data_IF_172123923076
#
_entry.id   IF_172123923076
#
_cell.length_a   1.000
_cell.length_b   1.000
_cell.length_c   1.000
_cell.angle_alpha   90.00
_cell.angle_beta   90.00
_cell.angle_gamma   90.00
#
_symmetry.space_group_name_H-M   'P 1'
#
loop_
_entity.id
_entity.type
_entity.pdbx_description
1 polymer ?
#
# COMPACT_ATOMS: atom_id res chain seq x y z
N UNK A 1 28.15 21.73 -7.77
CA UNK A 1 27.44 20.82 -7.63
C UNK A 1 27.35 20.05 -6.34
N UNK A 2 26.40 20.28 -5.61
CA UNK A 2 26.13 19.57 -4.59
C UNK A 2 25.88 17.74 -4.68
N UNK A 3 27.14 17.10 -4.57
CA UNK A 3 27.44 15.39 -4.51
C UNK A 3 26.55 14.89 -3.58
N UNK A 4 24.94 14.60 -4.43
CA UNK A 4 24.32 14.13 -3.60
C UNK A 4 24.44 12.24 -3.56
N UNK A 5 24.09 11.82 -2.19
CA UNK A 5 24.76 10.45 -1.76
C UNK A 5 23.73 9.46 -2.52
N UNK A 6 24.03 8.87 -3.49
CA UNK A 6 23.14 7.63 -3.76
C UNK A 6 23.20 6.46 -3.21
N UNK A 7 21.83 5.98 -3.19
CA UNK A 7 21.45 4.66 -1.95
C UNK A 7 20.88 3.63 -2.63
N UNK A 8 21.38 3.89 -4.31
CA UNK A 8 20.40 2.69 -4.97
C UNK A 8 18.65 2.41 -4.91
N UNK A 9 17.77 3.32 -4.21
CA UNK A 9 16.53 3.26 -4.01
C UNK A 9 15.83 4.36 -4.27
N UNK A 10 14.77 4.28 -4.13
CA UNK A 10 13.79 6.09 -3.95
C UNK A 10 12.62 5.66 -3.06
N UNK A 11 12.21 7.09 -2.36
CA UNK A 11 11.01 6.68 -1.29
C UNK A 11 10.18 7.02 -1.51
N UNK A 12 9.11 6.75 -1.20
CA UNK A 12 7.73 6.66 -0.82
C UNK A 12 7.20 7.53 0.67
N UNK A 13 6.16 8.70 0.29
CA UNK A 13 6.05 9.30 1.93
C UNK A 13 5.00 10.10 1.82
N UNK A 14 4.11 9.96 3.12
CA UNK A 14 3.62 8.79 3.94
C UNK A 14 3.43 7.55 3.48
N UNK A 15 4.08 6.47 4.61
CA UNK A 15 3.63 5.60 3.64
C UNK A 15 2.16 4.72 4.29
N UNK A 16 1.07 6.01 5.19
CA UNK A 16 0.01 5.78 5.25
C UNK A 16 -0.86 6.78 5.25
N UNK A 17 -1.94 7.26 5.45
CA UNK A 17 -3.25 8.21 5.08
C UNK A 17 -4.50 7.66 6.17
N UNK A 18 -4.51 8.28 6.83
CA UNK A 18 -6.08 7.84 7.84
C UNK A 18 -7.03 8.99 7.64
N UNK A 19 -7.88 9.37 6.57
CA UNK A 19 -9.06 10.23 6.32
C UNK A 19 -10.25 9.88 6.91
N UNK A 20 -10.95 10.83 7.52
CA UNK A 20 -12.59 10.59 7.81
C UNK A 20 -13.32 11.74 6.35
N UNK A 21 -14.39 10.50 5.81
CA UNK A 21 -14.37 11.57 4.73
C UNK A 21 -16.42 11.24 4.61
N UNK A 22 -17.25 12.57 4.72
CA UNK A 22 -18.77 11.90 4.43
C UNK A 22 -19.16 11.54 3.10
N UNK A 23 -19.93 11.00 3.20
CA UNK A 23 -20.71 10.74 1.63
C UNK A 23 -20.97 11.88 1.32
N UNK A 24 -20.22 11.86 -0.58
CA UNK A 24 -20.11 13.14 -1.47
C UNK A 24 -18.60 13.85 -0.79
N UNK A 25 -18.26 13.70 -0.38
CA UNK A 25 -16.79 14.36 0.56
C UNK A 25 -15.61 14.02 -0.66
N UNK A 26 -15.01 14.87 -0.99
CA UNK A 26 -13.71 14.53 -1.34
C UNK A 26 -12.48 15.55 -1.12
N UNK A 27 -11.54 14.78 -0.53
CA UNK A 27 -10.02 15.07 -0.16
C UNK A 27 -8.64 14.83 -0.93
N UNK A 28 -7.92 15.96 -1.02
CA UNK A 28 -6.62 15.71 -1.87
C UNK A 28 -5.65 15.66 -0.70
N UNK A 29 -5.15 14.93 -0.80
CA UNK A 29 -3.59 14.69 0.28
C UNK A 29 -2.25 14.31 -0.91
N UNK A 30 -1.21 15.06 0.10
CA UNK A 30 0.25 15.43 -0.88
C UNK A 30 0.90 13.51 -0.61
N UNK A 31 1.05 12.82 -2.05
CA UNK A 31 2.14 11.73 -1.88
C UNK A 31 3.86 12.00 -2.04
N UNK A 32 4.62 12.07 -1.18
CA UNK A 32 5.77 12.23 -2.05
C UNK A 32 6.64 10.93 -2.71
N UNK A 33 7.15 11.69 -3.56
CA UNK A 33 8.11 10.55 -4.24
C UNK A 33 9.55 10.81 -4.69
N UNK A 34 10.57 10.51 -4.24
CA UNK A 34 12.05 11.35 -3.97
C UNK A 34 13.07 9.97 -4.82
N UNK A 35 13.73 10.16 -5.77
CA UNK A 35 14.55 9.16 -6.17
C UNK A 35 15.92 9.83 -5.85
N UNK A 36 16.36 8.26 -5.61
CA UNK A 36 18.07 8.50 -5.19
C UNK A 36 18.45 7.23 -5.88
N UNK A 37 18.12 6.76 -6.79
CA UNK A 37 19.01 5.83 -7.66
C UNK A 37 20.45 5.96 -8.43
N UNK A 38 20.76 7.31 -8.55
CA UNK A 38 21.67 7.89 -9.00
C UNK A 38 21.97 8.36 -10.65
N UNK A 39 20.40 7.74 -11.13
CA UNK A 39 20.26 8.09 -12.38
C UNK A 39 18.84 8.52 -12.82
N UNK A 40 18.28 8.98 -13.70
CA UNK A 40 16.73 10.01 -13.67
C UNK A 40 16.36 8.03 -14.15
N UNK A 41 15.19 8.05 -13.15
CA UNK A 41 14.09 6.76 -13.32
C UNK A 41 12.79 7.47 -13.69
N UNK A 42 12.07 6.82 -14.53
CA UNK A 42 10.34 6.53 -14.73
C UNK A 42 9.56 5.90 -13.52
N UNK A 43 8.80 6.25 -13.00
CA UNK A 43 8.31 6.08 -12.52
C UNK A 43 6.27 5.78 -12.14
N UNK A 44 6.00 4.80 -11.72
CA UNK A 44 4.38 4.34 -12.43
C UNK A 44 4.20 3.98 -11.36
N UNK A 45 2.09 4.76 -11.39
CA UNK A 45 1.67 4.64 -9.94
C UNK A 45 0.77 3.67 -10.79
N UNK A 46 0.02 3.00 -9.43
CA UNK A 46 -0.77 1.51 -9.58
C UNK A 46 -1.49 2.18 -8.51
N UNK A 47 -3.09 1.79 -8.37
CA UNK A 47 -4.25 2.12 -7.21
C UNK A 47 -4.65 0.35 -7.32
N UNK A 48 -4.01 0.00 -5.98
CA UNK A 48 -4.40 -1.30 -5.65
C UNK A 48 -5.69 -1.47 -4.52
N UNK A 49 -6.35 -2.01 -4.10
CA UNK A 49 -7.34 -2.77 -3.07
C UNK A 49 -6.18 -3.21 -2.57
N UNK A 50 -6.77 -3.60 -0.83
CA UNK A 50 -6.17 -4.32 0.36
C UNK A 50 -6.81 -4.84 1.00
N UNK A 51 -6.58 -5.66 1.17
CA UNK A 51 -7.35 -7.01 2.26
C UNK A 51 -6.10 -7.38 3.17
N UNK A 52 -7.07 -7.98 4.71
CA UNK A 52 -6.00 -8.86 5.35
C UNK A 52 -6.03 -10.18 5.22
N UNK A 53 -4.88 -10.34 5.89
CA UNK A 53 -4.22 -12.00 5.08
C UNK A 53 -4.94 -12.73 5.71
N UNK A 54 -5.53 -14.25 4.50
CA UNK A 54 -6.48 -14.88 5.30
C UNK A 54 -5.47 -16.32 6.31
N UNK A 55 -4.26 -16.19 6.27
CA UNK A 55 -3.34 -16.56 7.05
C UNK A 55 -3.01 -16.32 8.28
N UNK A 56 -3.32 -14.48 8.50
CA UNK A 56 -2.40 -13.83 9.53
C UNK A 56 -1.19 -13.29 9.20
N UNK A 57 -0.53 -14.23 8.00
CA UNK A 57 1.37 -13.96 7.65
C UNK A 57 1.15 -12.89 7.81
N UNK A 58 0.52 -11.23 7.61
CA UNK A 58 0.38 -9.89 7.15
C UNK A 58 -0.71 -9.53 7.31
N UNK A 59 -0.55 -8.18 8.60
CA UNK A 59 -1.79 -7.56 8.42
C UNK A 59 -2.84 -6.76 7.54
N UNK A 60 -1.65 -6.57 5.91
CA UNK A 60 -2.16 -5.96 4.52
C UNK A 60 -0.95 -6.68 4.01
N UNK A 61 -2.76 -7.20 2.66
CA UNK A 61 -1.79 -7.87 1.31
C UNK A 61 -2.49 -6.73 0.27
N UNK A 62 -1.50 -6.57 -0.97
CA UNK A 62 -2.05 -6.24 -1.84
C UNK A 62 -2.54 -6.97 -3.09
N UNK A 63 -3.78 -6.46 -3.81
CA UNK A 63 -5.07 -7.11 -4.08
C UNK A 63 -4.43 -7.37 -5.53
N UNK A 64 -3.50 -6.50 -6.30
CA UNK A 64 -3.47 -6.03 -7.76
C UNK A 64 -4.47 -5.60 -8.62
N UNK A 65 -4.76 -6.32 -8.91
CA UNK A 65 -5.63 -6.20 -10.04
C UNK A 65 -7.33 -6.80 -9.32
N UNK A 66 -7.07 -7.28 -8.23
CA UNK A 66 -8.52 -8.06 -8.07
C UNK A 66 -9.11 -6.81 -6.75
N UNK A 67 -10.64 -7.11 -6.96
CA UNK A 67 -10.88 -5.55 -6.01
C UNK A 67 -11.45 -6.42 -4.80
N UNK A 68 -11.32 -6.03 -3.83
CA UNK A 68 -11.14 -6.13 -2.05
C UNK A 68 -13.09 -5.78 -1.39
N UNK A 69 -13.36 -6.45 -0.47
CA UNK A 69 -14.60 -6.43 -0.08
C UNK A 69 -14.71 -4.80 0.26
N UNK A 70 -14.07 -4.06 0.59
CA UNK A 70 -14.04 -2.68 0.85
C UNK A 70 -13.49 -1.44 0.31
N UNK A 71 -13.42 -1.89 -1.53
CA UNK A 71 -12.90 -0.93 -2.05
C UNK A 71 -12.78 0.37 -2.24
N UNK A 72 -11.56 0.55 -2.17
CA UNK A 72 -10.94 2.20 -2.29
C UNK A 72 -10.33 3.04 -3.70
N UNK A 73 -10.12 1.12 -4.60
CA UNK A 73 -9.28 2.08 -6.35
C UNK A 73 -10.31 2.74 -6.74
N UNK A 74 -11.59 2.38 -6.85
CA UNK A 74 -12.48 3.64 -7.86
C UNK A 74 -13.02 4.34 -7.47
N UNK A 75 -12.46 5.42 -5.86
CA UNK A 75 -12.25 6.79 -5.40
C UNK A 75 -11.29 6.93 -4.97
N UNK A 76 -9.72 6.80 -5.57
CA UNK A 76 -8.38 7.24 -5.55
C UNK A 76 -8.03 7.81 -7.04
N UNK A 77 -7.85 9.00 -7.43
CA UNK A 77 -7.56 9.55 -8.31
C UNK A 77 -5.94 10.18 -8.34
N UNK A 78 -5.00 10.08 -9.63
CA UNK A 78 -3.59 10.47 -9.32
C UNK A 78 -3.91 11.71 -10.74
N UNK A 79 -3.15 12.93 -10.94
CA UNK A 79 -3.11 13.41 -11.92
C UNK A 79 -2.44 12.81 -13.30
N UNK A 80 -0.98 11.94 -13.51
CA UNK A 80 -0.51 11.28 -14.29
C UNK A 80 -0.27 9.75 -13.14
N UNK A 81 0.00 8.37 -14.50
CA UNK A 81 0.51 7.37 -13.67
C UNK A 81 1.58 7.07 -14.40
N UNK A 82 2.26 7.78 -14.83
CA UNK A 82 3.62 7.98 -14.98
C UNK A 82 4.05 9.14 -14.94
N UNK A 83 5.74 9.50 -14.80
CA UNK A 83 6.58 10.27 -14.81
C UNK A 83 7.91 10.28 -14.41
N UNK A 84 8.88 11.02 -14.63
CA UNK A 84 10.27 10.98 -14.62
C UNK A 84 10.82 11.55 -13.39
N UNK A 85 11.75 11.36 -12.94
CA UNK A 85 12.33 12.14 -12.34
C UNK A 85 14.11 11.84 -12.12
N UNK A 86 14.85 13.10 -12.16
CA UNK A 86 16.30 12.83 -12.23
C UNK A 86 16.64 12.19 -10.52
N UNK A 87 17.88 12.30 -10.50
CA UNK A 87 18.54 11.71 -9.08
C UNK A 87 18.42 12.85 -8.11
N UNK A 88 18.03 12.88 -7.16
CA UNK A 88 17.48 13.62 -5.87
C UNK A 88 16.64 14.62 -5.85
N UNK A 89 15.74 14.36 -7.22
CA UNK A 89 14.65 15.11 -7.22
C UNK A 89 13.62 14.46 -6.47
N UNK A 90 12.31 15.16 -6.51
CA UNK A 90 11.34 14.86 -5.54
C UNK A 90 10.04 15.75 -6.28
N UNK A 91 9.45 14.71 -6.38
CA UNK A 91 7.76 15.15 -6.45
C UNK A 91 6.49 14.59 -5.53
N UNK A 92 6.22 16.04 -5.62
CA UNK A 92 4.86 15.77 -5.09
C UNK A 92 3.68 16.20 -5.16
N UNK A 93 2.72 14.79 -5.34
CA UNK A 93 1.47 14.25 -6.12
C UNK A 93 0.39 14.29 -5.23
N UNK A 94 -0.68 15.55 -5.46
CA UNK A 94 -2.43 15.48 -5.33
C UNK A 94 -2.33 14.18 -5.76
N UNK A 95 -3.23 13.68 -4.50
CA UNK A 95 -3.93 12.02 -4.62
C UNK A 95 -5.81 12.56 -4.15
N UNK A 96 -5.99 12.75 -5.18
CA UNK A 96 -7.45 12.66 -4.20
C UNK A 96 -8.50 11.93 -4.25
N UNK A 97 -9.00 11.37 -2.53
CA UNK A 97 -10.15 10.24 -2.39
C UNK A 97 -11.57 11.23 -2.84
N UNK A 98 -12.30 10.63 -3.48
CA UNK A 98 -13.93 11.47 -3.38
C UNK A 98 -14.81 10.31 -3.42
N UNK A 99 -15.27 10.03 -2.29
CA UNK A 99 -16.60 9.00 -2.23
C UNK A 99 -18.02 9.79 -2.61
N UNK A 100 -18.64 8.75 -3.27
CA UNK A 100 -20.27 9.28 -3.81
C UNK A 100 -20.74 9.27 -2.63
N UNK A 101 -22.15 10.38 -3.30
CA UNK A 101 -23.07 10.69 -2.29
C UNK A 101 -23.88 9.66 -1.65
N UNK A 102 -23.94 8.28 -2.00
CA UNK A 102 -24.63 7.08 -1.70
C UNK A 102 -23.50 6.56 -0.71
N UNK A 103 -22.70 6.96 -0.34
CA UNK A 103 -21.21 6.08 0.38
C UNK A 103 -22.03 5.29 1.54
N UNK A 104 -21.73 4.32 1.93
CA UNK A 104 -22.50 3.58 3.00
C UNK A 104 -21.22 3.55 4.25
N UNK A 105 -21.68 3.88 5.54
CA UNK A 105 -20.84 4.03 6.66
C UNK A 105 -19.65 2.93 6.52
N UNK A 106 -18.18 3.22 6.80
CA UNK A 106 -17.74 1.86 7.53
C UNK A 106 -16.39 2.39 6.41
N UNK A 107 -15.43 1.35 7.08
CA UNK A 107 -13.71 1.47 6.25
C UNK A 107 -13.74 0.97 4.63
N UNK A 108 -12.99 1.64 4.66
CA UNK A 108 -12.54 1.53 2.72
C UNK A 108 -10.94 1.37 2.49
N UNK A 109 -10.52 0.30 2.01
CA UNK A 109 -8.97 0.18 2.35
C UNK A 109 -8.46 0.27 0.74
N UNK A 110 -7.58 1.00 0.52
CA UNK A 110 -6.52 0.62 -0.77
C UNK A 110 -4.89 1.42 -0.99
N UNK A 111 -4.23 1.14 -1.71
CA UNK A 111 -3.26 1.94 -1.77
C UNK A 111 -3.00 2.20 -3.32
N UNK A 112 -1.96 3.41 -3.00
CA UNK A 112 -1.20 3.63 -4.22
C UNK A 112 0.31 2.97 -4.13
N UNK A 113 0.18 2.25 -4.99
CA UNK A 113 1.83 1.63 -5.42
C UNK A 113 2.76 2.46 -6.70
N UNK A 114 4.20 2.55 -5.82
CA UNK A 114 5.31 3.48 -6.87
C UNK A 114 5.98 2.33 -7.46
N UNK A 115 5.83 2.31 -8.39
CA UNK A 115 6.97 1.24 -9.22
C UNK A 115 8.13 1.90 -9.73
N UNK A 116 9.49 1.30 -10.45
CA UNK A 116 10.22 1.66 -11.38
C UNK A 116 9.40 0.74 -12.76
N UNK A 117 9.86 1.73 -13.89
CA UNK A 117 9.76 0.96 -14.84
C UNK A 117 10.78 1.27 -15.69
N UNK A 118 10.95 0.25 -16.30
CA UNK A 118 12.40 -0.35 -16.99
C UNK A 118 12.27 0.19 -18.50
N UNK A 119 12.68 1.12 -18.97
CA UNK A 119 12.39 1.60 -20.43
C UNK A 119 13.13 0.37 -21.67
N UNK A 120 12.74 0.38 -22.51
CA UNK A 120 13.15 -0.29 -23.24
C UNK A 120 14.67 0.00 -23.97
N UNK A 121 14.69 1.44 -23.75
CA UNK A 121 16.13 1.72 -23.99
C UNK A 121 17.24 1.65 -23.13
N UNK A 122 16.51 1.24 -21.88
CA UNK A 122 17.84 0.38 -21.32
C UNK A 122 17.97 -1.51 -21.08
N UNK A 123 17.21 -1.79 -22.78
CA UNK A 123 17.63 -2.82 -22.86
C UNK A 123 18.33 -3.08 -24.23
N UNK A 124 19.77 -2.74 -23.97
CA UNK A 124 21.22 -2.57 -25.34
C UNK A 124 20.50 -3.94 -25.95
N UNK A 125 20.41 -4.11 -27.15
CA UNK A 125 20.14 -5.39 -27.65
C UNK A 125 21.71 -5.34 -28.61
N UNK A 126 22.87 -5.06 -28.87
CA UNK A 126 23.62 -4.56 -29.44
C UNK A 126 24.69 -5.10 -28.89
N UNK A 127 24.89 -5.41 -27.96
CA UNK A 127 25.69 -6.26 -27.17
C UNK A 127 25.70 -7.68 -26.77
N UNK A 128 24.73 -7.99 -27.43
CA UNK A 128 24.61 -9.88 -26.93
C UNK A 128 24.74 -10.37 -25.69
N UNK A 129 24.33 -9.68 -24.47
CA UNK A 129 24.41 -9.89 -23.57
C UNK A 129 22.82 -10.26 -22.90
N UNK A 130 22.77 -11.45 -22.73
CA UNK A 130 21.22 -11.97 -22.12
C UNK A 130 20.70 -10.65 -21.54
N UNK A 131 19.39 -10.58 -21.80
CA UNK A 131 18.26 -9.67 -20.87
C UNK A 131 18.85 -9.75 -18.91
N UNK A 132 19.43 -8.61 -18.66
CA UNK A 132 20.08 -8.93 -17.26
C UNK A 132 18.55 -8.27 -16.49
N UNK A 133 18.36 -9.46 -15.46
CA UNK A 133 17.04 -9.29 -14.94
C UNK A 133 17.17 -7.86 -14.51
N UNK A 134 15.55 -7.44 -14.81
CA UNK A 134 15.02 -6.30 -14.74
C UNK A 134 14.71 -6.01 -13.25
N UNK A 135 15.37 -5.83 -12.00
CA UNK A 135 14.80 -5.84 -10.43
C UNK A 135 13.62 -4.11 -10.90
N UNK A 136 12.32 -4.77 -10.25
CA UNK A 136 10.97 -3.48 -10.80
C UNK A 136 11.04 -3.52 -9.06
N UNK A 137 11.46 -1.97 -8.25
CA UNK A 137 11.31 -2.01 -6.65
C UNK A 137 9.61 -1.34 -6.78
N UNK A 138 8.89 -1.86 -6.26
CA UNK A 138 7.98 -1.16 -6.02
C UNK A 138 7.42 -1.03 -4.10
N UNK A 139 7.05 0.17 -4.15
CA UNK A 139 6.64 0.90 -2.57
C UNK A 139 4.95 0.78 -2.77
N UNK A 140 4.49 1.05 -2.13
CA UNK A 140 3.00 1.25 -1.81
C UNK A 140 2.95 2.31 -0.55
N UNK A 141 1.93 2.96 -0.42
CA UNK A 141 1.45 4.26 0.37
C UNK A 141 -0.19 3.82 0.21
N UNK A 142 -0.75 3.10 1.89
CA UNK A 142 -1.92 2.41 2.48
C UNK A 142 -2.92 3.84 2.57
N UNK A 143 -3.58 3.57 2.06
CA UNK A 143 -5.20 4.63 2.35
C UNK A 143 -6.14 4.34 3.18
N UNK A 144 -6.30 4.58 4.52
CA UNK A 144 -7.78 3.65 5.43
C UNK A 144 -8.52 5.08 5.27
N UNK A 145 -9.76 4.80 4.98
CA UNK A 145 -10.99 6.05 4.90
C UNK A 145 -12.01 5.40 5.93
N UNK A 146 -12.80 6.28 6.25
CA UNK A 146 -13.54 5.67 7.30
C UNK A 146 -14.92 6.86 6.60
N UNK A 147 -16.05 6.33 6.64
CA UNK A 147 -17.22 7.07 6.16
C UNK A 147 -17.98 7.08 7.80
N UNK A 148 -18.39 8.27 8.14
CA UNK A 148 -18.91 7.98 9.58
C UNK A 148 -20.65 8.13 9.01
N UNK A 149 -21.16 7.74 9.84
CA UNK A 149 -22.40 6.97 10.32
C UNK A 149 -22.69 5.92 11.64
N UNK A 150 -23.32 4.61 11.13
CA UNK A 150 -24.20 3.47 12.05
C UNK A 150 -22.89 2.91 11.78
N UNK A 151 -21.68 2.75 12.57
CA UNK A 151 -20.03 1.96 12.67
C UNK A 151 -20.61 1.20 13.43
N UNK A 152 -20.44 0.18 13.35
CA UNK A 152 -20.43 -1.42 14.21
C UNK A 152 -18.88 -1.40 14.91
N UNK A 153 -18.52 -1.37 16.24
CA UNK A 153 -17.57 -2.07 16.49
C UNK A 153 -18.05 -3.37 17.10
N UNK A 154 -17.29 -4.13 16.24
CA UNK A 154 -18.18 -5.64 16.63
C UNK A 154 -16.54 -6.57 16.64
N UNK A 155 -16.01 -7.64 17.36
CA UNK A 155 -15.05 -8.61 17.06
C UNK A 155 -15.25 -10.09 17.90
N UNK A 156 -14.49 -11.22 17.57
CA UNK A 156 -15.11 -12.35 17.76
C UNK A 156 -13.88 -12.99 17.77
N UNK A 157 -13.76 -13.83 19.25
CA UNK A 157 -12.34 -14.27 19.61
C UNK A 157 -12.83 -16.16 18.80
N UNK A 158 -12.22 -16.24 17.96
CA UNK A 158 -12.35 -17.02 17.50
C UNK A 158 -11.63 -18.57 17.77
N UNK A 159 -10.24 -18.25 17.82
CA UNK A 159 -9.30 -19.21 18.76
C UNK A 159 -8.20 -18.79 20.10
N UNK A 160 -8.07 -19.11 21.01
CA UNK A 160 -7.12 -19.17 21.37
C UNK A 160 -6.43 -20.44 22.21
N UNK A 161 -5.21 -21.05 21.72
CA UNK A 161 -3.99 -21.74 22.00
C UNK A 161 -3.05 -21.62 22.65
N UNK A 162 -2.35 -22.53 22.83
CA UNK A 162 -0.59 -22.47 22.89
C UNK A 162 -0.18 -22.70 21.02
N UNK A 163 0.88 -22.05 20.83
CA UNK A 163 1.59 -22.86 19.59
C UNK A 163 2.24 -24.16 18.99
N UNK A 164 2.04 -24.71 20.01
CA UNK A 164 2.44 -25.94 19.84
C UNK A 164 1.25 -27.49 20.47
N UNK A 165 -0.32 -26.63 20.22
CA UNK A 165 -1.19 -27.50 21.17
C UNK A 165 -0.82 -27.96 21.99
N UNK A 166 0.26 -27.88 22.37
CA UNK A 166 0.71 -28.56 24.03
C UNK A 166 -0.52 -28.41 25.05
N UNK A 167 -0.39 -29.16 25.85
CA UNK A 167 -1.32 -28.71 27.20
C UNK A 167 -0.53 -28.23 28.32
N UNK A 168 0.63 -29.52 28.36
CA UNK A 168 1.20 -29.15 29.99
C UNK A 168 2.83 -28.64 29.72
N UNK A 169 2.68 -28.19 30.24
CA UNK A 169 4.75 -27.64 30.10
C UNK A 169 5.00 -27.38 31.34
N UNK A 170 6.53 -28.23 30.97
CA UNK A 170 7.48 -28.08 32.49
C UNK A 170 8.40 -27.33 32.55
N UNK A 171 8.29 -25.96 31.63
CA UNK A 171 8.90 -24.98 31.53
C UNK A 171 8.82 -23.79 30.54
N UNK A 172 9.37 -22.27 31.00
CA UNK A 172 8.60 -21.32 29.62
C UNK A 172 9.79 -20.91 28.95
N UNK A 173 9.97 -20.03 28.37
CA UNK A 173 8.62 -19.32 27.99
C UNK A 173 7.68 -20.03 27.26
N UNK A 174 6.39 -19.67 27.11
CA UNK A 174 5.01 -20.63 26.65
C UNK A 174 4.33 -19.45 25.31
N UNK A 175 4.42 -19.90 24.49
CA UNK A 175 3.37 -19.12 23.29
C UNK A 175 2.29 -19.60 23.28
N UNK A 176 1.49 -18.33 23.02
CA UNK A 176 -0.08 -18.53 22.70
C UNK A 176 -0.24 -17.78 20.81
N UNK A 177 -1.08 -18.61 20.55
CA UNK A 177 -1.90 -17.88 19.60
C UNK A 177 -3.06 -17.89 19.90
N UNK A 178 -3.06 -16.14 19.13
CA UNK A 178 -4.71 -15.88 19.37
C UNK A 178 -5.22 -15.19 17.92
N UNK A 179 -6.60 -15.97 17.83
CA UNK A 179 -7.16 -15.88 16.21
C UNK A 179 -8.74 -14.60 16.56
N UNK A 180 -8.72 -13.90 16.49
CA UNK A 180 -9.79 -12.66 16.30
C UNK A 180 -10.14 -12.13 15.28
N UNK A 181 -11.34 -12.26 15.01
CA UNK A 181 -12.25 -12.02 13.89
C UNK A 181 -12.74 -10.56 13.78
N UNK A 182 -12.54 -9.58 12.82
CA UNK A 182 -13.16 -8.07 13.23
C UNK A 182 -14.35 -8.46 12.50
N UNK A 183 -15.65 -8.48 12.98
CA UNK A 183 -16.61 -8.69 12.69
C UNK A 183 -17.81 -7.36 12.44
N UNK A 184 -16.88 -6.03 13.24
CA UNK A 184 -17.17 -4.59 12.84
C UNK A 184 -17.39 -3.91 11.43
N UNK A 185 -17.76 -2.74 11.13
CA UNK A 185 -17.49 -2.29 9.64
C UNK A 185 -16.08 -1.46 9.71
N UNK A 186 -15.36 -1.29 10.04
CA UNK A 186 -14.50 -1.00 10.46
C UNK A 186 -13.41 -1.66 11.13
N UNK A 187 -11.87 -1.24 10.66
CA UNK A 187 -10.62 -1.54 11.38
C UNK A 187 -10.47 -1.39 12.49
#
# INVERSE_FOLDING_TARGET
LTNQTVFNDFVVGPGKFELQLAPGESKTVELTVSNRMGETKRFKFEVEDTAGSADGSSAVVLLGDERGPYTLRDYISVPALEFDLEHGQKARIPVTVSLPADAEPGGRYGSIVVSTVTRDADLDPQNGALPSSAIISRIGSLFFITTPGGIAHAGELKSFSTAGSEKFFTSGPIDFTVVYENTGSVH
#
